data_IF_621849972127
#
_entry.id   IF_621849972127
#
_cell.length_a   1.000
_cell.length_b   1.000
_cell.length_c   1.000
_cell.angle_alpha   90.00
_cell.angle_beta   90.00
_cell.angle_gamma   90.00
#
_symmetry.space_group_name_H-M   'P 1'
#
loop_
_entity.id
_entity.type
_entity.pdbx_description
1 polymer ?
#
# COMPACT_ATOMS: atom_id res chain seq x y z
N UNK A 1 -59.98 -12.26 -24.82
CA UNK A 1 -58.95 -12.10 -25.69
C UNK A 1 -59.51 -10.97 -27.08
N UNK A 2 -58.34 -9.70 -26.82
CA UNK A 2 -57.87 -9.02 -27.75
C UNK A 2 -57.57 -7.49 -27.25
N UNK A 3 -56.72 -6.32 -27.56
CA UNK A 3 -55.50 -6.48 -28.08
C UNK A 3 -55.04 -5.06 -28.30
N UNK A 4 -53.94 -4.73 -27.59
CA UNK A 4 -52.94 -3.60 -27.41
C UNK A 4 -53.51 -2.30 -26.92
N UNK A 5 -52.76 -1.63 -26.06
CA UNK A 5 -52.07 -0.19 -26.61
C UNK A 5 -51.33 0.44 -25.35
N UNK A 6 -50.33 0.37 -25.28
CA UNK A 6 -49.37 1.94 -26.16
C UNK A 6 -49.97 2.50 -24.78
N UNK A 7 -48.61 3.19 -23.79
CA UNK A 7 -47.10 3.22 -24.04
C UNK A 7 -46.68 4.17 -22.34
N UNK A 8 -46.10 3.21 -21.89
CA UNK A 8 -44.92 4.00 -20.98
C UNK A 8 -43.89 5.06 -20.99
N UNK A 9 -44.26 5.83 -21.20
CA UNK A 9 -43.19 6.85 -21.52
C UNK A 9 -43.15 7.27 -19.89
N UNK A 10 -42.37 6.62 -19.13
CA UNK A 10 -40.93 6.66 -18.17
C UNK A 10 -40.15 7.91 -18.94
N UNK A 11 -40.29 9.18 -19.31
CA UNK A 11 -39.21 10.40 -19.71
C UNK A 11 -38.56 10.45 -17.94
N UNK A 12 -37.39 9.73 -17.62
CA UNK A 12 -36.66 9.61 -16.42
C UNK A 12 -35.64 10.90 -17.42
N UNK A 13 -36.03 11.82 -16.82
CA UNK A 13 -34.48 12.66 -16.62
C UNK A 13 -33.43 12.56 -16.21
N UNK A 14 -31.96 12.18 -16.71
CA UNK A 14 -31.23 11.42 -16.33
C UNK A 14 -30.45 12.60 -15.67
N UNK A 15 -30.51 13.34 -14.54
CA UNK A 15 -29.38 13.76 -13.57
C UNK A 15 -27.92 13.26 -14.31
N UNK A 16 -26.99 14.09 -14.98
CA UNK A 16 -25.72 14.00 -14.88
C UNK A 16 -25.38 14.58 -13.81
N UNK A 17 -24.51 14.21 -13.35
CA UNK A 17 -23.25 14.84 -11.98
C UNK A 17 -23.37 14.03 -11.22
N UNK A 18 -22.65 12.81 -10.83
CA UNK A 18 -21.59 12.18 -10.25
C UNK A 18 -20.40 11.98 -10.69
N UNK A 19 -19.70 13.43 -10.76
CA UNK A 19 -18.23 13.61 -10.85
C UNK A 19 -17.09 13.71 -9.71
N UNK A 20 -17.23 12.11 -9.78
CA UNK A 20 -16.42 11.88 -8.50
C UNK A 20 -16.24 10.60 -9.30
N UNK A 21 -15.34 10.38 -10.47
CA UNK A 21 -14.08 9.49 -10.75
C UNK A 21 -12.84 9.78 -10.22
N UNK A 22 -12.83 9.52 -9.03
CA UNK A 22 -11.57 9.30 -7.94
C UNK A 22 -11.74 7.67 -8.24
N UNK A 23 -12.01 6.98 -8.94
CA UNK A 23 -10.99 5.92 -9.14
C UNK A 23 -9.61 6.00 -8.42
N UNK A 24 -9.61 5.74 -7.20
CA UNK A 24 -8.17 5.41 -6.93
C UNK A 24 -7.52 4.42 -8.04
N UNK A 25 -6.63 4.39 -8.63
CA UNK A 25 -5.94 4.14 -9.74
C UNK A 25 -5.73 2.64 -8.59
N UNK A 26 -5.83 2.00 -8.70
CA UNK A 26 -5.38 0.39 -7.66
C UNK A 26 -3.58 0.39 -7.77
N UNK A 27 -3.46 0.84 -6.42
CA UNK A 27 -1.94 1.54 -6.18
C UNK A 27 -1.41 0.80 -7.05
N UNK A 28 -0.70 0.63 -8.13
CA UNK A 28 0.30 -0.07 -9.39
C UNK A 28 0.76 -1.20 -8.00
N UNK A 29 0.86 -1.88 -7.78
CA UNK A 29 1.37 -3.03 -6.90
C UNK A 29 3.07 -2.98 -7.28
N UNK A 30 3.56 -1.87 -6.93
CA UNK A 30 5.13 -1.97 -7.17
C UNK A 30 5.88 -2.21 -5.84
N UNK A 31 6.83 -3.22 -6.71
CA UNK A 31 7.85 -4.03 -5.66
C UNK A 31 8.47 -2.82 -5.01
N UNK A 32 8.34 -2.38 -3.56
CA UNK A 32 9.41 -1.11 -3.35
C UNK A 32 9.91 -1.72 -2.60
N UNK A 33 11.64 -1.07 -2.08
CA UNK A 33 12.20 -1.79 -1.00
C UNK A 33 12.37 -0.13 -0.14
N UNK A 34 12.16 -0.51 1.15
CA UNK A 34 12.09 0.72 2.29
C UNK A 34 13.79 -0.19 3.36
N UNK A 35 14.55 0.95 3.49
CA UNK A 35 15.71 0.77 4.31
C UNK A 35 15.29 1.19 5.66
N UNK A 36 15.34 1.14 6.70
CA UNK A 36 15.52 1.43 8.11
C UNK A 36 16.30 2.51 8.35
N UNK A 37 16.27 3.73 8.35
CA UNK A 37 17.05 4.68 9.16
C UNK A 37 17.24 5.07 10.32
N UNK A 38 16.05 4.86 10.73
CA UNK A 38 15.91 5.00 12.85
C UNK A 38 17.26 3.94 13.36
N UNK A 39 17.34 4.71 14.75
CA UNK A 39 18.59 4.27 15.63
C UNK A 39 17.95 3.51 16.47
N UNK A 40 16.88 3.01 16.96
CA UNK A 40 15.96 2.32 17.98
C UNK A 40 14.97 1.85 17.67
N UNK A 41 14.72 0.45 18.46
CA UNK A 41 14.00 -0.57 18.08
C UNK A 41 12.29 0.36 17.86
N UNK A 42 12.38 0.78 18.55
CA UNK A 42 10.85 1.58 18.83
C UNK A 42 10.14 2.35 17.93
N UNK A 43 11.16 2.44 17.12
CA UNK A 43 11.29 3.51 15.97
C UNK A 43 10.42 2.68 14.53
N UNK A 44 10.65 1.68 14.57
CA UNK A 44 10.63 0.42 13.09
C UNK A 44 9.07 0.55 12.64
N UNK A 45 8.12 0.78 13.63
CA UNK A 45 6.67 0.73 13.24
C UNK A 45 6.34 2.32 12.37
N UNK A 46 7.22 3.34 12.84
CA UNK A 46 6.95 4.70 11.90
C UNK A 46 7.83 4.65 10.83
N UNK A 47 6.60 5.18 9.52
CA UNK A 47 6.98 5.10 8.39
C UNK A 47 8.07 6.27 7.99
N UNK A 48 8.26 7.46 8.93
CA UNK A 48 9.44 8.83 8.92
C UNK A 48 10.59 8.17 8.86
N UNK A 49 10.92 7.09 9.74
CA UNK A 49 12.37 6.25 9.67
C UNK A 49 12.52 4.80 8.80
N UNK A 50 12.01 5.20 7.62
CA UNK A 50 11.79 4.17 6.05
C UNK A 50 11.94 5.12 4.87
N UNK A 51 13.30 4.60 4.34
CA UNK A 51 13.59 5.25 3.16
C UNK A 51 13.63 4.62 2.00
N UNK A 52 12.40 5.02 1.13
CA UNK A 52 12.41 3.93 -0.10
C UNK A 52 13.95 4.11 -0.98
N UNK A 53 14.25 2.95 -1.55
CA UNK A 53 15.07 2.87 -2.13
C UNK A 53 15.30 2.02 -3.97
N UNK A 54 15.94 2.31 -4.40
CA UNK A 54 16.01 1.48 -5.67
C UNK A 54 16.30 -0.01 -5.54
N UNK A 55 15.52 -1.02 -6.19
CA UNK A 55 15.26 -2.03 -5.85
C UNK A 55 17.05 -3.01 -5.96
N UNK A 56 17.93 -2.22 -6.29
CA UNK A 56 19.23 -2.84 -6.85
C UNK A 56 20.29 -2.19 -5.85
N UNK A 57 19.63 -1.62 -4.56
CA UNK A 57 20.57 -1.26 -3.46
C UNK A 57 21.09 -2.22 -2.89
N UNK A 58 22.13 -2.08 -2.30
CA UNK A 58 23.06 -3.46 -1.73
C UNK A 58 22.01 -3.63 -0.33
N UNK A 59 21.84 -4.38 0.19
CA UNK A 59 21.39 -5.06 1.80
C UNK A 59 21.96 -4.80 2.70
N UNK A 60 21.40 -4.72 4.00
CA UNK A 60 21.90 -4.00 4.95
C UNK A 60 23.03 -5.87 5.71
N UNK A 61 24.46 -5.33 6.47
CA UNK A 61 25.00 -6.37 7.01
C UNK A 61 24.28 -7.28 8.40
N UNK A 62 24.35 -8.52 8.05
CA UNK A 62 23.65 -9.41 8.78
C UNK A 62 23.85 -9.29 10.19
N UNK A 63 23.04 -9.13 11.95
CA UNK A 63 23.21 -9.60 12.70
C UNK A 63 22.51 -8.14 13.81
N UNK A 64 22.19 -7.41 12.94
CA UNK A 64 21.90 -5.62 13.40
C UNK A 64 20.34 -6.11 14.50
N UNK A 65 20.51 -5.44 15.74
CA UNK A 65 19.15 -5.92 16.48
C UNK A 65 18.20 -4.54 15.79
N UNK A 66 18.37 -4.04 15.10
CA UNK A 66 17.35 -2.96 14.33
C UNK A 66 16.88 -3.84 13.24
N UNK A 67 15.65 -3.99 12.51
CA UNK A 67 15.55 -4.09 11.08
C UNK A 67 16.09 -3.19 9.97
N UNK A 68 16.52 -3.63 9.00
CA UNK A 68 17.34 -3.76 7.99
C UNK A 68 16.95 -3.18 6.64
N UNK A 69 15.94 -4.05 5.86
CA UNK A 69 15.14 -3.35 4.89
C UNK A 69 14.06 -4.55 4.75
N UNK A 70 13.33 -3.70 3.81
CA UNK A 70 12.06 -4.72 3.72
C UNK A 70 11.99 -4.67 2.05
N UNK A 71 11.62 -5.41 1.20
CA UNK A 71 11.00 -4.91 -0.12
C UNK A 71 9.18 -5.77 -0.13
N UNK A 72 8.12 -4.94 -0.40
CA UNK A 72 6.89 -5.10 -0.23
C UNK A 72 6.01 -4.65 -1.29
N UNK A 73 5.25 -5.09 -2.21
CA UNK A 73 4.19 -4.95 -2.86
C UNK A 73 3.05 -3.53 -2.71
N UNK A 74 3.38 -3.28 -1.48
CA UNK A 74 1.84 -2.07 -0.66
C UNK A 74 3.04 -1.09 -0.49
N UNK A 75 2.74 0.24 -0.08
CA UNK A 75 3.42 1.11 0.68
C UNK A 75 3.54 0.77 2.35
N UNK A 76 5.02 1.81 2.39
CA UNK A 76 5.61 1.30 3.61
C UNK A 76 4.44 1.35 5.00
N UNK A 77 3.57 2.39 5.34
CA UNK A 77 2.12 2.94 5.95
C UNK A 77 1.78 1.26 6.05
N UNK A 78 1.00 0.76 4.82
CA UNK A 78 0.06 -0.13 5.23
C UNK A 78 1.02 -1.28 5.39
N UNK A 79 2.38 -1.52 5.05
CA UNK A 79 3.06 -2.54 5.21
C UNK A 79 3.27 -2.87 6.87
N UNK A 80 3.62 -1.31 7.65
CA UNK A 80 3.36 -1.56 8.86
C UNK A 80 2.19 -1.46 9.82
N UNK A 81 1.04 -0.96 9.45
CA UNK A 81 0.19 -1.16 9.71
C UNK A 81 -0.18 -2.63 10.60
N UNK A 82 -0.44 -2.29 12.23
CA UNK A 82 -0.81 -3.93 12.61
C UNK A 82 0.34 -4.06 13.42
N UNK A 83 1.31 -4.07 12.79
CA UNK A 83 2.76 -4.57 13.22
C UNK A 83 3.64 -3.86 14.82
N UNK A 84 4.08 -4.93 15.49
CA UNK A 84 4.61 -4.61 16.76
C UNK A 84 6.41 -3.97 15.62
N UNK A 85 7.01 -3.36 16.79
CA UNK A 85 8.69 -3.12 16.46
C UNK A 85 9.19 -4.55 16.56
N UNK A 86 9.07 -5.78 17.16
CA UNK A 86 9.61 -6.89 17.29
C UNK A 86 9.18 -7.83 15.31
N UNK A 87 7.69 -7.13 15.57
CA UNK A 87 7.79 -8.10 14.13
C UNK A 87 7.68 -7.56 12.64
N UNK A 88 8.19 -6.17 12.91
CA UNK A 88 8.66 -5.79 11.68
C UNK A 88 9.98 -5.73 11.78
N UNK A 89 11.16 -5.55 12.95
CA UNK A 89 12.38 -6.31 12.92
C UNK A 89 12.71 -7.98 12.56
N UNK A 90 11.63 -8.69 12.77
CA UNK A 90 11.76 -10.22 11.91
C UNK A 90 11.72 -10.12 10.45
N UNK A 91 10.38 -9.41 10.29
CA UNK A 91 10.38 -9.29 8.66
C UNK A 91 11.15 -8.89 8.14
N UNK A 92 11.62 -7.58 8.41
CA UNK A 92 12.35 -6.44 8.00
C UNK A 92 13.89 -7.13 7.69
N UNK A 93 14.13 -8.35 7.51
CA UNK A 93 15.65 -9.17 7.13
C UNK A 93 15.42 -9.65 5.74
N UNK A 94 14.44 -9.56 4.72
CA UNK A 94 14.56 -9.76 3.30
C UNK A 94 15.39 -9.42 2.51
N UNK A 95 16.53 -8.91 2.97
CA UNK A 95 18.01 -9.05 1.74
C UNK A 95 18.69 -8.61 3.07
N UNK A 96 19.27 -10.07 4.12
CA UNK A 96 20.30 -9.88 5.00
C UNK A 96 21.96 -10.30 4.26
N UNK A 97 21.57 -10.64 2.88
CA UNK A 97 22.59 -10.70 1.69
C UNK A 97 21.87 -10.63 0.45
#
# INVERSE_FOLDING_TARGET
MKKYMLSLAAMVVAVAAMAFTNVEKPEEQRLAKYIFTGSQLSQATNPDHWDEVPLSAPGCSAGSSLPCAVTTEMNIEDWLAGKTAEQVRLQADSRRN
#
